data_IF_194432335625
#
_entry.id   IF_194432335625
#
_cell.length_a   1.000
_cell.length_b   1.000
_cell.length_c   1.000
_cell.angle_alpha   90.00
_cell.angle_beta   90.00
_cell.angle_gamma   90.00
#
_symmetry.space_group_name_H-M   'P 1'
#
loop_
_entity.id
_entity.type
_entity.pdbx_description
1 polymer ?
#
# COMPACT_ATOMS: atom_id res chain seq x y z
N UNK A 1 -9.83 5.52 19.83
CA UNK A 1 -9.02 6.37 19.07
C UNK A 1 -9.84 7.27 18.41
N UNK A 2 -9.94 8.66 18.77
CA UNK A 2 -10.21 9.55 17.64
C UNK A 2 -8.72 10.25 17.03
N UNK A 3 -8.67 9.97 15.99
CA UNK A 3 -7.88 10.58 14.92
C UNK A 3 -8.35 11.53 14.45
N UNK A 4 -7.66 12.72 13.61
CA UNK A 4 -8.12 13.51 12.32
C UNK A 4 -7.21 13.83 12.11
N UNK A 5 -7.10 13.51 11.34
CA UNK A 5 -5.98 14.67 10.02
C UNK A 5 -5.70 15.76 10.12
N UNK A 6 -6.42 16.82 10.04
CA UNK A 6 -6.47 18.22 10.26
C UNK A 6 -5.49 18.87 11.29
N UNK A 7 -5.25 18.07 12.30
CA UNK A 7 -5.30 18.81 13.69
C UNK A 7 -4.42 17.28 14.31
N UNK A 8 -4.76 16.27 13.91
CA UNK A 8 -3.49 15.03 14.71
C UNK A 8 -2.20 14.68 13.96
N UNK A 9 -1.94 14.80 12.54
CA UNK A 9 -1.08 14.88 11.77
C UNK A 9 -0.04 16.01 12.67
N UNK A 10 1.17 15.74 12.77
CA UNK A 10 2.54 16.99 13.47
C UNK A 10 2.74 17.31 12.08
N UNK A 11 3.83 18.46 12.26
CA UNK A 11 4.30 19.19 11.75
C UNK A 11 5.28 18.37 10.78
N UNK A 12 5.39 17.77 9.36
CA UNK A 12 5.98 16.96 8.55
C UNK A 12 7.53 17.82 7.96
N UNK A 13 7.69 18.83 8.53
CA UNK A 13 9.00 19.68 7.90
C UNK A 13 10.37 19.14 7.91
N UNK A 14 10.74 19.15 6.82
CA UNK A 14 11.94 18.18 6.22
C UNK A 14 11.91 16.86 5.67
N UNK A 15 10.50 16.02 5.93
CA UNK A 15 10.29 14.88 5.37
C UNK A 15 9.67 14.51 4.28
N UNK A 16 10.61 13.76 3.71
CA UNK A 16 10.17 12.95 2.28
C UNK A 16 9.36 11.59 2.51
N UNK A 17 8.58 11.93 1.64
CA UNK A 17 7.10 10.57 1.17
C UNK A 17 6.94 10.19 0.33
N UNK A 18 6.53 8.89 -0.09
CA UNK A 18 6.35 8.57 -1.07
C UNK A 18 4.58 7.60 -1.08
N UNK A 19 3.89 7.85 -1.78
CA UNK A 19 2.38 7.10 -2.04
C UNK A 19 2.39 6.49 -3.15
N UNK A 20 1.88 5.44 -2.95
CA UNK A 20 1.59 4.62 -4.08
C UNK A 20 0.28 4.23 -4.59
N UNK A 21 0.19 4.26 -6.14
CA UNK A 21 -1.18 4.59 -6.51
C UNK A 21 -2.28 6.04 -6.46
N UNK A 22 -0.99 6.84 -5.86
CA UNK A 22 -1.60 8.53 -5.63
C UNK A 22 -2.43 9.51 -6.96
N UNK A 23 -2.55 8.69 -7.96
CA UNK A 23 -3.54 9.31 -9.06
C UNK A 23 -4.78 9.53 -8.52
N UNK A 24 -5.40 8.65 -7.85
CA UNK A 24 -6.90 8.82 -7.28
C UNK A 24 -6.99 7.93 -6.01
N UNK A 25 -8.51 8.37 -5.79
CA UNK A 25 -9.29 7.76 -4.62
C UNK A 25 -8.17 7.78 -3.04
N UNK A 26 -8.26 6.76 -2.57
CA UNK A 26 -7.45 6.96 -1.11
C UNK A 26 -5.98 7.68 -0.94
N UNK A 27 -4.87 7.27 -2.30
CA UNK A 27 -3.75 7.94 -2.38
C UNK A 27 -3.62 9.25 -2.23
N UNK A 28 -4.19 9.56 -3.13
CA UNK A 28 -4.68 10.91 -3.63
C UNK A 28 -4.84 11.56 -2.33
N UNK A 29 -5.78 10.87 -1.63
CA UNK A 29 -6.82 12.10 -0.17
C UNK A 29 -5.20 11.73 0.41
N UNK A 30 -4.55 10.89 0.67
CA UNK A 30 -3.67 10.77 1.78
C UNK A 30 -2.55 12.03 1.13
N UNK A 31 -2.35 11.87 -0.23
CA UNK A 31 -1.05 12.97 -0.45
C UNK A 31 -1.71 14.41 -0.35
N UNK A 32 -2.81 14.97 -0.30
CA UNK A 32 -3.43 15.98 0.11
C UNK A 32 -3.22 16.33 1.37
N UNK A 33 -3.54 15.12 2.18
CA UNK A 33 -3.97 15.41 3.56
C UNK A 33 -2.85 16.01 4.30
N UNK A 34 -1.51 14.70 3.68
CA UNK A 34 -0.04 14.93 3.84
C UNK A 34 0.54 16.45 4.15
N UNK A 35 0.29 16.77 2.58
CA UNK A 35 0.53 18.09 1.72
C UNK A 35 -0.17 19.13 2.89
N UNK A 36 -1.09 19.29 3.92
CA UNK A 36 -0.79 20.60 4.66
C UNK A 36 -0.35 20.33 5.82
N UNK A 37 0.23 19.49 5.64
CA UNK A 37 1.34 19.38 7.30
C UNK A 37 2.81 19.73 7.06
N UNK A 38 3.02 20.48 5.82
CA UNK A 38 4.40 21.16 5.64
C UNK A 38 5.56 19.45 5.03
N UNK A 39 4.82 18.73 4.24
CA UNK A 39 6.62 17.80 3.84
C UNK A 39 7.43 18.46 2.92
N UNK A 40 8.57 18.46 3.21
CA UNK A 40 9.13 18.77 2.46
C UNK A 40 8.95 18.37 0.41
N UNK A 41 9.12 16.53 0.61
CA UNK A 41 8.58 16.43 -0.62
C UNK A 41 7.85 15.31 -0.47
N UNK A 42 6.43 15.49 -1.19
CA UNK A 42 5.54 14.08 -1.80
C UNK A 42 6.04 13.75 -3.23
N UNK A 43 6.33 12.50 -3.20
CA UNK A 43 6.45 11.68 -4.47
C UNK A 43 4.88 10.86 -4.53
N UNK A 44 4.19 11.50 -5.94
CA UNK A 44 2.85 11.05 -6.19
C UNK A 44 3.00 9.82 -7.09
N UNK A 45 2.81 8.70 -7.42
CA UNK A 45 3.38 7.47 -8.14
C UNK A 45 1.52 7.17 -8.93
N UNK A 46 2.52 6.93 -9.96
CA UNK A 46 1.07 6.48 -11.18
C UNK A 46 1.95 5.83 -12.67
N UNK A 47 1.16 5.11 -13.00
CA UNK A 47 1.34 4.12 -14.18
C UNK A 47 1.84 5.33 -15.35
N UNK A 48 1.14 6.58 -15.70
CA UNK A 48 1.44 7.12 -16.41
C UNK A 48 1.76 9.13 -15.94
N UNK A 49 2.39 9.90 -16.69
CA UNK A 49 2.72 11.16 -16.64
C UNK A 49 1.48 11.53 -16.17
N UNK A 50 0.51 11.43 -17.87
CA UNK A 50 -0.44 12.50 -17.61
C UNK A 50 -1.22 12.02 -16.52
N UNK A 51 -1.22 11.39 -15.60
CA UNK A 51 -2.54 10.62 -14.74
C UNK A 51 -1.59 10.99 -12.99
N UNK A 52 -0.54 11.47 -12.98
CA UNK A 52 0.52 11.88 -12.27
C UNK A 52 0.36 12.98 -11.74
N UNK A 53 0.75 14.17 -12.96
CA UNK A 53 0.89 15.27 -13.11
C UNK A 53 -1.13 15.88 -12.92
N UNK A 54 -1.98 15.30 -13.30
CA UNK A 54 -2.90 15.45 -12.86
C UNK A 54 -3.73 15.67 -11.49
N UNK A 55 -3.33 14.59 -11.04
CA UNK A 55 -3.29 14.63 -9.63
C UNK A 55 -2.37 15.65 -9.45
N UNK A 56 -1.35 15.64 -8.86
CA UNK A 56 -0.71 16.74 -8.23
C UNK A 56 -0.74 17.94 -8.63
N UNK A 57 -1.48 18.33 -9.43
CA UNK A 57 -1.98 19.41 -10.01
C UNK A 57 -3.82 19.92 -9.00
N UNK A 58 -4.52 18.91 -8.99
CA UNK A 58 -5.45 19.03 -8.40
C UNK A 58 -4.81 18.75 -6.51
N UNK A 59 -3.98 18.32 -6.39
CA UNK A 59 -3.49 18.46 -4.88
C UNK A 59 -2.83 19.99 -4.60
N UNK A 60 -2.33 20.41 -5.38
CA UNK A 60 -1.28 21.68 -5.17
C UNK A 60 -2.63 22.92 -5.21
N UNK A 61 -3.36 22.97 -6.05
CA UNK A 61 -4.91 23.47 -6.06
C UNK A 61 -5.57 23.28 -4.99
N UNK A 62 -5.67 22.48 -4.27
CA UNK A 62 -6.56 22.22 -2.69
C UNK A 62 -5.09 22.81 -1.72
N UNK A 63 -4.23 22.68 -1.46
CA UNK A 63 -3.20 23.55 -0.93
C UNK A 63 -2.16 24.37 -1.84
N UNK A 64 -2.63 25.47 -1.78
CA UNK A 64 -2.08 26.82 -2.56
C UNK A 64 -1.15 27.52 -1.61
N UNK A 65 -1.05 27.18 -0.25
CA UNK A 65 -0.32 27.80 0.41
C UNK A 65 0.89 26.48 0.62
N UNK A 66 1.09 24.88 0.37
CA UNK A 66 1.97 24.32 0.87
C UNK A 66 3.34 24.82 0.13
N UNK A 67 4.40 24.51 0.73
CA UNK A 67 5.90 25.65 0.80
C UNK A 67 6.68 24.31 -0.35
N UNK A 68 6.38 22.88 -0.07
CA UNK A 68 7.20 21.56 -0.38
C UNK A 68 6.82 21.45 -1.67
N UNK A 69 7.47 20.40 -2.16
CA UNK A 69 7.47 19.79 -3.84
C UNK A 69 6.68 18.37 -3.56
N UNK A 70 5.27 18.56 -5.09
CA UNK A 70 4.88 17.59 -5.27
C UNK A 70 5.20 16.76 -6.50
N UNK A 71 6.35 15.50 -6.52
CA UNK A 71 6.78 15.26 -7.94
C UNK A 71 6.24 14.11 -8.04
N UNK A 72 6.17 13.35 -9.39
CA UNK A 72 5.62 12.26 -10.04
C UNK A 72 6.86 11.83 -9.82
N UNK A 73 6.47 10.17 -9.68
CA UNK A 73 7.02 9.04 -9.54
C UNK A 73 6.55 8.07 -10.81
N UNK A 74 7.15 7.66 -11.79
CA UNK A 74 5.98 6.57 -12.66
C UNK A 74 6.82 5.34 -11.64
N UNK A 75 5.09 4.84 -11.83
CA UNK A 75 5.48 3.28 -10.71
C UNK A 75 4.41 2.34 -11.60
N UNK A 76 4.61 1.52 -12.20
CA UNK A 76 3.62 0.05 -12.38
C UNK A 76 4.07 -1.10 -11.06
N UNK A 77 3.29 -1.02 -10.18
CA UNK A 77 3.48 -2.32 -9.41
C UNK A 77 3.50 -3.45 -9.93
N UNK A 78 3.01 -3.91 -11.17
CA UNK A 78 3.03 -5.16 -11.63
C UNK A 78 3.81 -5.71 -12.63
N UNK A 79 4.95 -4.36 -12.44
CA UNK A 79 6.19 -5.04 -13.59
C UNK A 79 7.77 -4.90 -12.64
N UNK A 80 8.01 -5.37 -12.34
CA UNK A 80 9.07 -5.47 -11.81
C UNK A 80 10.50 -4.83 -12.40
N UNK A 81 10.34 -4.61 -14.03
CA UNK A 81 10.84 -3.85 -14.93
C UNK A 81 10.83 -2.28 -14.22
N UNK A 82 9.84 -1.79 -14.15
CA UNK A 82 8.68 -0.42 -14.00
C UNK A 82 9.17 -0.16 -12.12
N UNK A 83 9.16 -1.02 -11.28
CA UNK A 83 9.63 -1.35 -10.00
C UNK A 83 11.11 -0.45 -10.11
N UNK A 84 11.76 -1.27 -11.14
CA UNK A 84 13.38 -1.15 -10.57
C UNK A 84 13.49 0.59 -10.63
N UNK A 85 12.65 0.45 -12.02
CA UNK A 85 13.07 2.07 -12.66
C UNK A 85 12.68 3.33 -12.25
N UNK A 86 11.21 3.30 -11.06
CA UNK A 86 11.02 3.81 -10.33
C UNK A 86 11.76 4.06 -8.89
N UNK A 87 12.43 2.59 -8.48
CA UNK A 87 13.09 3.30 -7.30
C UNK A 87 14.21 3.62 -7.64
N UNK A 88 15.25 3.55 -8.75
CA UNK A 88 16.36 4.26 -9.25
C UNK A 88 15.87 5.75 -9.91
N UNK A 89 14.89 5.84 -10.04
CA UNK A 89 14.63 7.47 -10.08
C UNK A 89 14.20 7.85 -8.80
N UNK A 90 13.64 7.39 -7.87
CA UNK A 90 13.71 8.01 -6.97
C UNK A 90 15.01 8.09 -5.64
N UNK A 91 15.75 7.06 -6.07
CA UNK A 91 16.95 7.24 -5.19
C UNK A 91 18.27 8.30 -6.00
N UNK A 92 17.79 8.59 -6.87
CA UNK A 92 19.03 9.93 -7.66
C UNK A 92 18.61 11.06 -7.38
N UNK A 93 16.90 11.55 -6.74
CA UNK A 93 16.51 12.55 -6.17
C UNK A 93 16.42 12.91 -4.89
N UNK A 94 16.66 11.29 -3.94
CA UNK A 94 16.87 11.63 -2.25
C UNK A 94 17.45 10.58 -1.72
N UNK A 95 18.01 10.84 -0.85
CA UNK A 95 18.78 9.82 -0.07
C UNK A 95 17.94 9.87 1.38
N UNK A 96 16.88 10.27 1.13
CA UNK A 96 16.07 10.54 2.41
C UNK A 96 14.52 10.29 2.10
N UNK A 97 13.96 9.12 3.08
CA UNK A 97 12.03 8.56 3.10
C UNK A 97 12.33 8.46 4.07
N UNK A 98 11.26 8.89 5.31
CA UNK A 98 10.36 8.94 6.16
C UNK A 98 9.18 8.00 6.01
N UNK A 99 8.52 8.08 4.87
CA UNK A 99 6.95 7.41 5.07
C UNK A 99 6.87 7.16 3.23
N UNK A 100 6.89 5.65 3.65
CA UNK A 100 6.34 4.70 2.52
C UNK A 100 4.99 4.57 2.64
N UNK A 101 4.30 4.85 1.78
CA UNK A 101 2.64 4.49 1.98
C UNK A 101 2.23 3.61 0.75
N UNK A 102 2.58 2.01 0.75
CA UNK A 102 2.01 1.12 -0.08
C UNK A 102 0.57 1.24 -0.06
N UNK A 103 0.10 2.02 -0.95
CA UNK A 103 -1.87 2.34 -0.98
C UNK A 103 -1.89 1.88 -2.18
N UNK A 104 -1.63 1.24 -3.30
CA UNK A 104 -1.52 0.91 -4.41
C UNK A 104 -2.40 -0.50 -4.37
N UNK A 105 -3.56 -0.91 -5.03
CA UNK A 105 -3.75 -2.34 -5.23
C UNK A 105 -5.21 -2.01 -6.13
N UNK A 106 -5.62 -3.70 -6.50
CA UNK A 106 -6.07 -4.17 -7.53
C UNK A 106 -6.88 -5.05 -6.85
N UNK A 107 -8.28 -5.19 -6.94
CA UNK A 107 -9.28 -5.89 -6.70
C UNK A 107 -9.96 -6.26 -8.04
N UNK A 108 -10.91 -7.69 -7.88
CA UNK A 108 -11.81 -8.30 -8.78
C UNK A 108 -11.64 -8.67 -10.08
N UNK A 109 -10.40 -8.34 -10.57
CA UNK A 109 -9.65 -8.56 -11.85
C UNK A 109 -10.27 -9.50 -11.98
N UNK A 110 -10.01 -9.80 -13.50
CA UNK A 110 -9.96 -11.59 -14.59
C UNK A 110 -8.64 -12.67 -13.73
N UNK A 111 -8.86 -13.77 -13.61
CA UNK A 111 -7.66 -14.32 -14.14
C UNK A 111 -6.33 -13.86 -14.77
N UNK A 112 -5.22 -13.92 -14.37
CA UNK A 112 -4.04 -13.90 -15.31
C UNK A 112 -2.95 -13.76 -14.35
N UNK A 113 -1.77 -13.18 -15.41
CA UNK A 113 -0.32 -13.23 -14.77
C UNK A 113 0.16 -11.84 -15.21
N UNK A 114 1.23 -11.07 -13.69
CA UNK A 114 1.81 -9.81 -14.15
C UNK A 114 2.65 -10.31 -15.06
N UNK A 115 3.39 -9.43 -15.73
CA UNK A 115 4.59 -9.53 -16.79
C UNK A 115 6.05 -10.32 -16.10
N UNK A 116 5.84 -10.72 -14.77
CA UNK A 116 6.75 -11.06 -14.30
C UNK A 116 6.40 -12.50 -13.82
N UNK A 117 5.05 -13.17 -14.23
CA UNK A 117 4.65 -14.27 -14.29
C UNK A 117 4.00 -15.00 -12.65
N UNK A 118 3.59 -13.84 -12.45
CA UNK A 118 2.94 -14.00 -10.80
C UNK A 118 1.19 -14.01 -10.90
N UNK A 119 0.41 -14.59 -10.33
CA UNK A 119 -1.05 -14.30 -10.22
C UNK A 119 -1.39 -12.33 -10.38
N UNK A 120 -2.05 -12.48 -10.85
CA UNK A 120 -2.55 -11.04 -11.30
C UNK A 120 -2.55 -10.11 -9.70
N UNK A 121 -3.15 -10.43 -9.00
CA UNK A 121 -3.50 -9.78 -7.30
C UNK A 121 -2.78 -9.95 -6.72
N UNK A 122 -1.99 -10.98 -6.74
CA UNK A 122 -0.65 -11.49 -5.80
C UNK A 122 0.29 -10.82 -6.34
N UNK A 123 0.75 -10.69 -7.43
CA UNK A 123 2.10 -9.91 -8.42
C UNK A 123 1.84 -8.02 -7.97
N UNK A 124 0.42 -7.87 -8.24
CA UNK A 124 0.14 -6.32 -8.14
C UNK A 124 -0.01 -5.61 -6.80
N UNK A 125 -0.33 -6.93 -6.05
CA UNK A 125 -0.60 -6.59 -4.23
C UNK A 125 0.19 -7.10 -3.21
N UNK A 126 0.77 -7.46 -3.75
CA UNK A 126 2.18 -8.32 -2.94
C UNK A 126 3.71 -8.16 -3.41
N UNK A 127 3.76 -8.86 -4.44
CA UNK A 127 5.05 -9.07 -4.45
C UNK A 127 6.09 -7.36 -5.24
N UNK A 128 4.84 -6.56 -6.30
CA UNK A 128 5.23 -5.02 -5.73
C UNK A 128 5.65 -4.54 -5.24
N UNK A 129 4.33 -4.29 -4.15
CA UNK A 129 4.79 -3.55 -2.98
C UNK A 129 6.26 -3.89 -2.25
N UNK A 130 6.30 -5.14 -1.83
CA UNK A 130 7.35 -6.24 -1.71
C UNK A 130 8.82 -5.27 -1.82
N UNK A 131 9.27 -5.58 -3.53
CA UNK A 131 9.80 -5.74 -4.28
C UNK A 131 10.08 -3.83 -4.13
N UNK A 132 9.49 -3.03 -4.14
CA UNK A 132 9.65 -1.61 -4.04
C UNK A 132 9.85 -1.21 -2.94
N UNK A 133 9.53 -1.26 -1.37
CA UNK A 133 10.36 -1.54 -0.52
C UNK A 133 11.28 -2.16 -0.33
N UNK A 134 12.11 -3.38 -0.48
CA UNK A 134 13.03 -3.93 -0.85
C UNK A 134 14.04 -2.91 -1.10
N UNK A 135 14.16 -2.36 -2.38
CA UNK A 135 14.77 -1.51 -3.04
C UNK A 135 15.16 -0.11 -2.86
N UNK A 136 14.10 0.21 -1.97
CA UNK A 136 14.06 1.55 -0.87
C UNK A 136 14.51 1.82 0.86
N UNK A 137 14.87 -0.02 1.06
CA UNK A 137 14.85 0.09 2.44
C UNK A 137 16.08 0.00 3.17
N UNK A 138 17.11 0.66 2.12
CA UNK A 138 18.80 0.85 2.51
C UNK A 138 18.31 2.40 2.87
N UNK A 139 17.87 2.79 2.28
CA UNK A 139 17.31 4.49 2.35
C UNK A 139 16.31 4.58 3.56
N UNK A 140 15.31 3.94 3.80
CA UNK A 140 14.79 3.99 4.79
C UNK A 140 14.88 3.45 5.98
N UNK A 141 15.93 2.90 6.24
CA UNK A 141 16.73 2.65 7.59
C UNK A 141 17.65 3.41 8.00
N UNK A 142 18.47 3.76 7.10
CA UNK A 142 19.43 4.98 6.93
C UNK A 142 18.37 6.45 7.44
N UNK A 143 17.48 6.75 6.87
CA UNK A 143 16.38 7.62 7.20
C UNK A 143 16.06 7.54 9.13
N UNK A 144 15.80 6.53 9.17
CA UNK A 144 15.25 5.74 10.42
C UNK A 144 16.31 6.14 11.52
N UNK A 145 17.59 5.95 11.15
CA UNK A 145 18.93 5.97 12.20
C UNK A 145 19.24 7.25 12.70
N UNK A 146 19.28 8.18 11.47
CA UNK A 146 19.16 9.52 11.23
C UNK A 146 18.44 10.59 11.53
N UNK A 147 16.88 9.99 12.01
CA UNK A 147 15.69 11.19 12.12
C UNK A 147 14.79 10.71 12.78
N UNK A 148 14.81 9.20 13.06
CA UNK A 148 13.56 8.82 14.07
C UNK A 148 12.62 8.25 12.81
N UNK A 149 11.76 7.16 13.51
CA UNK A 149 10.41 7.66 13.63
C UNK A 149 10.22 7.39 11.93
N UNK A 150 10.77 6.79 10.58
CA UNK A 150 10.31 6.37 9.40
C UNK A 150 9.61 5.11 9.54
N UNK A 151 8.77 5.14 8.23
CA UNK A 151 7.77 4.29 8.34
C UNK A 151 7.42 3.73 7.19
N UNK A 152 6.90 2.62 6.97
CA UNK A 152 6.57 1.66 5.77
C UNK A 152 5.00 1.28 6.25
N UNK A 153 3.72 2.04 5.57
CA UNK A 153 2.21 1.66 5.80
C UNK A 153 1.80 1.08 4.55
N UNK A 154 1.27 -0.24 4.71
CA UNK A 154 0.99 -1.10 3.40
C UNK A 154 -0.63 -1.25 3.93
N UNK A 155 -1.18 -1.02 2.83
CA UNK A 155 -2.83 -1.32 2.52
C UNK A 155 -3.50 -2.26 2.53
N UNK A 156 -3.40 -3.46 3.54
CA UNK A 156 -4.15 -4.57 3.52
C UNK A 156 -5.18 -4.48 3.53
N UNK A 157 -6.37 -5.68 3.85
CA UNK A 157 -7.94 -5.46 3.74
C UNK A 157 -8.18 -6.83 4.44
N UNK A 158 -9.49 -6.44 5.44
CA UNK A 158 -10.32 -7.59 6.21
C UNK A 158 -10.69 -8.80 5.36
N UNK A 159 -10.72 -8.21 4.20
CA UNK A 159 -10.81 -9.66 2.72
C UNK A 159 -9.82 -10.59 2.63
N UNK A 160 -8.29 -10.52 3.89
CA UNK A 160 -7.71 -11.72 3.62
C UNK A 160 -8.13 -12.94 4.41
N UNK A 161 -9.69 -13.09 4.91
CA UNK A 161 -10.24 -14.12 5.63
C UNK A 161 -11.29 -14.82 4.39
N UNK A 162 -11.24 -14.05 3.01
CA UNK A 162 -11.51 -14.76 2.08
C UNK A 162 -9.84 -15.64 1.28
N UNK A 163 -9.28 -15.08 2.11
CA UNK A 163 -7.98 -16.43 1.29
C UNK A 163 -8.04 -17.59 1.53
N UNK A 164 -7.80 -18.44 0.87
CA UNK A 164 -7.70 -20.00 0.61
C UNK A 164 -7.76 -20.57 1.93
N UNK A 165 -8.12 -21.49 2.32
CA UNK A 165 -8.15 -22.47 3.76
C UNK A 165 -6.81 -22.27 4.07
N UNK A 166 -5.81 -22.68 3.30
CA UNK A 166 -4.33 -23.29 3.08
C UNK A 166 -3.98 -22.07 3.10
N UNK A 167 -4.16 -20.87 3.52
CA UNK A 167 -3.74 -19.86 3.91
C UNK A 167 -3.02 -18.78 2.23
N UNK A 168 -1.51 -18.78 2.16
CA UNK A 168 -0.77 -18.65 1.25
C UNK A 168 -0.86 -19.29 -0.04
N UNK A 169 -1.45 -19.48 -1.05
CA UNK A 169 -1.00 -20.68 -2.34
C UNK A 169 0.48 -20.88 -2.79
N UNK A 170 1.31 -20.25 -2.45
CA UNK A 170 2.61 -20.12 -2.69
C UNK A 170 3.36 -20.98 -3.72
N UNK A 171 3.35 -22.36 -3.88
CA UNK A 171 3.12 -23.20 -4.77
C UNK A 171 2.42 -22.91 -6.20
N UNK A 172 1.55 -22.03 -6.32
CA UNK A 172 0.23 -22.31 -7.59
C UNK A 172 0.36 -20.20 -7.64
N UNK A 173 0.92 -19.75 -6.93
CA UNK A 173 0.57 -18.19 -6.93
C UNK A 173 1.46 -17.33 -8.74
N UNK A 174 2.36 -18.87 -9.57
CA UNK A 174 2.85 -18.47 -10.69
C UNK A 174 1.73 -19.09 -11.89
N UNK A 175 0.67 -19.61 -11.25
CA UNK A 175 -0.79 -19.59 -11.81
C UNK A 175 -1.51 -18.86 -11.91
N UNK A 176 -2.71 -18.10 -12.98
CA UNK A 176 -3.77 -17.57 -12.69
C UNK A 176 -4.51 -17.80 -11.84
N UNK A 177 -4.97 -18.84 -11.53
CA UNK A 177 -5.10 -19.62 -10.11
C UNK A 177 -6.95 -19.06 -10.57
N UNK A 178 -7.56 -19.56 -11.52
CA UNK A 178 -8.53 -19.66 -12.52
C UNK A 178 -9.81 -20.59 -11.26
N UNK A 179 -9.31 -21.78 -10.94
CA UNK A 179 -9.87 -22.12 -10.44
C UNK A 179 -10.30 -21.80 -8.81
N UNK A 180 -10.16 -20.70 -8.33
CA UNK A 180 -10.68 -20.17 -7.34
C UNK A 180 -11.25 -18.44 -7.37
N UNK A 181 -11.68 -18.32 -6.45
CA UNK A 181 -12.60 -16.90 -6.99
C UNK A 181 -11.61 -15.71 -6.71
N UNK A 182 -12.04 -14.54 -7.55
CA UNK A 182 -11.30 -13.38 -7.35
C UNK A 182 -10.66 -12.72 -5.91
N UNK A 183 -12.19 -12.70 -5.53
CA UNK A 183 -12.12 -12.52 -3.77
C UNK A 183 -10.84 -13.31 -3.49
N UNK A 184 -10.77 -15.02 -3.47
CA UNK A 184 -9.85 -15.62 -2.71
C UNK A 184 -8.63 -14.94 -3.49
N UNK A 185 -8.04 -14.75 -4.66
CA UNK A 185 -7.04 -14.28 -5.23
C UNK A 185 -6.50 -12.72 -4.49
N UNK A 186 -7.51 -12.27 -3.95
CA UNK A 186 -7.18 -10.97 -3.47
C UNK A 186 -6.81 -11.16 -2.11
N UNK A 187 -7.67 -11.75 -1.22
CA UNK A 187 -7.41 -12.21 0.22
C UNK A 187 -6.30 -12.60 0.49
N UNK A 188 -6.26 -13.76 -0.32
CA UNK A 188 -4.08 -14.29 -0.66
C UNK A 188 -3.28 -13.20 -0.36
N UNK A 189 -3.74 -12.32 -1.53
CA UNK A 189 -2.54 -10.75 -1.69
C UNK A 189 -2.45 -10.25 -0.70
N UNK A 190 -3.57 -10.10 0.51
CA UNK A 190 -3.69 -8.96 1.36
C UNK A 190 -3.41 -9.51 2.89
N UNK A 191 -3.68 -10.93 2.83
CA UNK A 191 -2.90 -11.68 4.02
C UNK A 191 -0.99 -12.27 3.54
N UNK A 192 -0.69 -11.97 2.28
CA UNK A 192 0.95 -12.25 2.04
C UNK A 192 1.12 -10.97 2.44
N UNK A 193 1.09 -9.50 1.92
CA UNK A 193 1.08 -8.49 2.63
C UNK A 193 1.12 -8.24 3.96
N UNK A 194 0.47 -8.44 4.83
CA UNK A 194 0.66 -8.56 6.57
C UNK A 194 1.66 -9.73 7.19
N UNK A 195 1.66 -10.56 6.08
CA UNK A 195 3.08 -11.52 6.93
C UNK A 195 3.94 -11.12 6.78
N UNK A 196 4.25 -10.40 5.13
CA UNK A 196 5.11 -9.74 5.28
C UNK A 196 5.91 -8.50 5.85
N UNK A 197 4.58 -7.51 6.29
CA UNK A 197 4.95 -6.54 7.11
C UNK A 197 5.04 -7.17 8.44
N UNK A 198 4.49 -8.03 9.09
CA UNK A 198 5.45 -8.86 10.45
C UNK A 198 6.80 -9.10 10.47
N UNK A 199 7.37 -9.62 8.78
CA UNK A 199 8.25 -10.03 8.86
C UNK A 199 9.70 -9.37 8.52
N UNK A 200 9.07 -7.92 7.68
CA UNK A 200 9.74 -6.78 8.07
C UNK A 200 10.05 -6.21 9.44
N UNK A 201 9.00 -6.10 10.37
CA UNK A 201 9.06 -5.30 11.65
C UNK A 201 10.56 -6.40 12.16
N UNK A 202 10.34 -7.40 12.46
CA UNK A 202 11.64 -8.85 13.07
C UNK A 202 12.99 -8.62 12.27
N UNK A 203 12.82 -8.19 11.15
CA UNK A 203 14.25 -7.89 10.53
C UNK A 203 14.91 -6.57 10.19
N UNK A 204 13.86 -5.37 10.27
CA UNK A 204 14.41 -4.29 10.46
C UNK A 204 13.74 -3.40 11.36
N UNK A 205 14.40 -3.50 12.86
CA UNK A 205 13.52 -3.10 13.62
C UNK A 205 13.71 -1.59 14.12
N UNK A 206 14.64 -1.04 13.43
CA UNK A 206 15.02 0.69 13.48
C UNK A 206 13.76 1.41 12.23
N UNK A 207 12.68 0.40 11.75
CA UNK A 207 11.92 1.18 10.77
C UNK A 207 10.41 0.49 11.51
N UNK A 208 9.85 1.55 11.61
CA UNK A 208 8.35 0.84 11.69
C UNK A 208 7.46 0.35 10.81
N UNK A 209 7.01 -0.84 10.29
CA UNK A 209 6.21 -1.59 9.40
C UNK A 209 4.75 -1.43 9.85
N UNK A 210 3.68 -1.39 8.85
CA UNK A 210 2.20 -1.07 9.75
C UNK A 210 1.13 -1.45 8.41
N UNK A 211 0.61 -2.78 8.66
CA UNK A 211 -0.69 -2.95 8.04
C UNK A 211 -1.88 -2.34 8.33
N UNK A 212 -2.66 -2.27 7.52
CA UNK A 212 -3.94 -1.23 7.70
C UNK A 212 -5.23 -1.62 6.44
N UNK A 213 -6.14 -1.56 7.29
CA UNK A 213 -7.91 -2.11 6.37
C UNK A 213 -8.25 -0.67 6.36
N UNK A 214 -8.48 0.14 5.25
CA UNK A 214 -8.77 1.52 5.40
C UNK A 214 -10.50 0.95 5.25
N UNK A 215 -10.99 -0.09 5.74
CA UNK A 215 -12.46 0.04 5.98
C UNK A 215 -13.19 0.23 3.90
N UNK A 216 -14.21 -0.07 3.83
CA UNK A 216 -14.81 0.09 2.42
C UNK A 216 -15.02 1.10 2.11
N UNK A 217 -14.32 1.57 1.08
CA UNK A 217 -14.33 2.76 0.50
C UNK A 217 -14.52 3.03 -1.11
N UNK A 218 -16.03 3.96 -1.43
CA UNK A 218 -15.80 4.08 -2.46
C UNK A 218 -14.77 4.63 -3.55
N UNK A 219 -13.95 3.80 -3.76
CA UNK A 219 -12.53 4.32 -4.26
C UNK A 219 -13.29 3.84 -6.05
N UNK A 220 -12.10 4.78 -6.65
CA UNK A 220 -12.26 4.01 -8.57
C UNK A 220 -11.57 2.64 -8.76
N UNK A 221 -11.50 1.58 -7.60
CA UNK A 221 -11.18 0.14 -7.43
C UNK A 221 -12.88 -0.24 -7.87
N UNK A 222 -13.97 -0.03 -7.34
CA UNK A 222 -15.08 -0.01 -7.82
C UNK A 222 -15.91 0.51 -9.14
N UNK A 223 -15.12 1.64 -9.79
CA UNK A 223 -15.03 1.76 -10.98
C UNK A 223 -15.31 0.79 -12.25
N UNK A 224 -13.64 0.73 -11.79
CA UNK A 224 -13.24 -0.55 -13.26
C UNK A 224 -13.72 -1.99 -12.74
N UNK A 225 -14.23 -2.10 -11.82
CA UNK A 225 -15.36 -3.22 -11.91
C UNK A 225 -16.72 -2.76 -12.19
N UNK A 226 -17.23 -1.81 -12.12
CA UNK A 226 -18.91 -1.77 -13.24
C UNK A 226 -18.31 -1.37 -14.47
N UNK A 227 -17.42 -0.96 -14.94
CA UNK A 227 -17.09 -0.65 -16.15
C UNK A 227 -16.66 -1.80 -16.98
N UNK A 228 -16.34 -3.22 -16.02
CA UNK A 228 -16.06 -4.53 -17.02
C UNK A 228 -17.46 -5.30 -16.93
N UNK A 229 -18.03 -5.37 -15.88
CA UNK A 229 -19.36 -5.92 -15.88
C UNK A 229 -21.00 -5.17 -15.41
N UNK A 230 -21.22 -4.51 -16.71
CA UNK A 230 -22.44 -3.71 -16.96
C UNK A 230 -23.70 -3.99 -16.11
N UNK A 231 -24.11 -5.38 -15.95
CA UNK A 231 -24.97 -6.30 -15.68
C UNK A 231 -24.97 -6.62 -13.90
N UNK A 232 -24.01 -6.48 -13.48
CA UNK A 232 -24.04 -6.50 -12.07
C UNK A 232 -23.45 -4.95 -11.61
N UNK A 233 -23.94 -3.94 -12.67
CA UNK A 233 -24.01 -2.86 -11.54
C UNK A 233 -25.31 -2.58 -10.71
N UNK A 234 -26.10 -3.22 -11.12
CA UNK A 234 -27.67 -3.09 -10.26
C UNK A 234 -27.41 -3.16 -8.86
N UNK A 235 -26.89 -4.38 -8.48
CA UNK A 235 -26.40 -5.14 -7.07
C UNK A 235 -24.51 -4.48 -6.63
N UNK A 236 -23.84 -4.10 -7.24
CA UNK A 236 -22.65 -3.26 -6.91
C UNK A 236 -23.34 -1.71 -6.57
N UNK A 237 -24.11 -1.22 -7.54
CA UNK A 237 -24.98 0.21 -7.05
C UNK A 237 -25.68 0.03 -5.97
N UNK A 238 -25.89 -0.76 -4.92
CA UNK A 238 -27.17 -1.14 -4.18
C UNK A 238 -26.05 -1.20 -3.00
N UNK A 239 -25.32 -2.14 -2.99
CA UNK A 239 -23.59 -2.28 -1.48
C UNK A 239 -22.58 -1.16 -1.69
N UNK A 240 -22.83 -0.18 -2.64
CA UNK A 240 -22.15 1.11 -2.60
C UNK A 240 -22.45 1.35 -2.11
N UNK A 241 -24.24 1.95 -2.50
CA UNK A 241 -25.15 2.56 -1.60
C UNK A 241 -25.42 3.27 -0.03
N UNK A 242 -25.02 1.69 0.63
CA UNK A 242 -25.42 1.24 2.08
C UNK A 242 -24.14 1.40 2.69
N UNK A 243 -22.69 1.14 1.86
CA UNK A 243 -21.24 1.58 2.77
C UNK A 243 -20.77 2.37 2.48
N UNK A 244 -20.63 3.79 1.82
CA UNK A 244 -20.18 4.81 1.37
C UNK A 244 -19.31 5.24 3.12
N UNK A 245 -18.28 4.82 3.38
CA UNK A 245 -17.78 5.67 3.91
C UNK A 245 -17.21 6.98 3.05
N UNK A 246 -16.96 8.35 3.36
CA UNK A 246 -16.45 9.28 2.85
C UNK A 246 -14.85 9.31 2.99
N UNK A 247 -14.46 9.02 1.35
CA UNK A 247 -13.13 9.22 0.73
C UNK A 247 -12.29 9.63 1.89
N UNK A 248 -12.42 11.02 2.59
CA UNK A 248 -11.97 12.03 3.40
C UNK A 248 -11.61 10.88 5.34
N UNK A 249 -12.91 9.93 5.37
CA UNK A 249 -13.13 9.06 6.62
C UNK A 249 -11.82 7.60 6.14
N UNK A 250 -11.67 7.01 4.87
CA UNK A 250 -11.36 5.98 4.55
C UNK A 250 -9.66 6.41 4.38
N UNK A 251 -9.35 7.03 4.05
CA UNK A 251 -7.79 7.57 4.46
C UNK A 251 -7.71 7.71 5.83
N UNK A 252 -7.82 7.79 6.55
CA UNK A 252 -8.01 8.42 8.09
C UNK A 252 -6.91 7.09 8.81
N UNK A 253 -7.33 5.84 8.30
CA UNK A 253 -6.27 5.11 9.08
C UNK A 253 -5.03 5.06 8.64
N UNK A 254 -4.58 5.07 7.56
CA UNK A 254 -3.40 4.84 6.87
C UNK A 254 -3.16 6.39 7.32
N UNK A 255 -3.09 7.34 7.25
CA UNK A 255 -2.93 8.31 7.83
C UNK A 255 -2.45 8.24 8.99
N UNK A 256 -3.29 7.61 9.93
CA UNK A 256 -2.53 7.74 11.54
C UNK A 256 -1.84 6.56 11.84
N UNK A 257 -1.89 5.71 10.99
CA UNK A 257 -0.82 4.77 10.93
C UNK A 257 0.92 5.59 10.42
N UNK A 258 1.00 5.98 9.45
CA UNK A 258 2.15 7.13 9.09
C UNK A 258 2.27 8.08 10.07
N UNK A 259 1.70 8.90 10.96
CA UNK A 259 2.08 10.00 11.59
C UNK A 259 1.82 10.38 12.95
N UNK A 260 0.67 9.22 13.97
CA UNK A 260 0.02 9.55 15.11
C UNK A 260 1.34 9.09 15.65
N UNK A 261 1.15 9.70 16.90
CA UNK A 261 2.94 8.91 17.81
C UNK A 261 2.88 7.53 18.23
N UNK A 262 4.34 7.34 17.86
CA UNK A 262 4.96 6.40 17.80
C UNK A 262 4.23 5.04 18.78
N UNK A 263 4.51 5.34 19.89
CA UNK A 263 3.83 4.47 20.69
C UNK A 263 2.19 4.08 20.93
N UNK A 264 1.58 4.81 20.00
CA UNK A 264 0.17 4.66 19.55
C UNK A 264 0.19 3.39 18.23
N UNK A 265 1.29 3.02 17.73
CA UNK A 265 1.22 1.96 16.79
C UNK A 265 2.31 1.19 16.48
N UNK A 266 2.09 -0.42 17.23
CA UNK A 266 2.91 -1.15 16.74
C UNK A 266 3.32 -1.57 15.53
N UNK A 267 4.90 -1.77 15.52
CA UNK A 267 5.47 -2.31 14.55
C UNK A 267 4.89 -3.55 14.41
N UNK A 268 4.82 -4.27 13.05
CA UNK A 268 4.75 -6.10 12.52
C UNK A 268 2.88 -5.79 13.25
N UNK A 269 1.81 -4.78 13.71
CA UNK A 269 0.70 -4.58 14.22
C UNK A 269 -0.05 -4.56 12.26
N UNK A 270 -1.33 -4.85 12.30
CA UNK A 270 -2.71 -4.72 11.24
C UNK A 270 -4.04 -4.28 12.25
N UNK A 271 -3.87 -3.12 11.72
CA UNK A 271 -5.04 -2.48 12.06
C UNK A 271 -6.16 -2.00 11.12
N UNK A 272 -7.71 -1.81 11.68
CA UNK A 272 -8.78 -1.52 10.79
C UNK A 272 -8.93 0.17 10.93
N UNK A 273 -10.09 -0.11 10.17
CA UNK A 273 -10.34 1.90 10.07
C UNK A 273 -11.21 2.12 11.87
N UNK A 274 -11.62 2.05 12.58
CA UNK A 274 -11.62 2.17 13.75
C UNK A 274 -10.04 2.46 14.46
N UNK A 275 -9.09 2.22 13.77
CA UNK A 275 -7.75 2.17 14.68
C UNK A 275 -7.63 0.79 15.65
N UNK A 276 -7.95 0.14 15.84
CA UNK A 276 -8.15 -1.31 16.32
C UNK A 276 -7.51 -2.25 15.88
N UNK A 277 -6.38 -2.79 16.64
CA UNK A 277 -5.97 -4.04 15.87
C UNK A 277 -6.72 -5.19 15.87
N UNK A 278 -6.24 -6.17 14.31
CA UNK A 278 -7.05 -7.33 13.99
C UNK A 278 -6.42 -8.15 15.29
N UNK A 279 -7.41 -9.33 15.33
CA UNK A 279 -7.09 -10.43 16.34
C UNK A 279 -7.55 -11.81 15.47
N UNK A 280 -6.93 -12.62 14.59
CA UNK A 280 -7.54 -13.32 13.97
C UNK A 280 -6.68 -14.53 14.03
N UNK A 281 -6.55 -15.98 14.35
CA UNK A 281 -5.67 -17.06 13.96
C UNK A 281 -4.92 -17.31 12.94
N UNK A 282 -5.45 -17.26 11.92
CA UNK A 282 -4.44 -16.77 10.43
C UNK A 282 -3.34 -16.02 10.43
N UNK A 283 -3.57 -14.73 11.13
CA UNK A 283 -2.55 -13.91 11.41
C UNK A 283 -1.52 -13.88 12.46
N UNK A 284 -1.95 -14.95 13.38
CA UNK A 284 -0.82 -15.36 14.13
C UNK A 284 0.08 -16.71 13.81
N UNK A 285 -0.15 -17.47 12.23
CA UNK A 285 0.62 -18.25 12.13
C UNK A 285 2.16 -18.10 11.48
N UNK A 286 2.95 -18.47 12.56
CA UNK A 286 4.41 -17.77 13.05
C UNK A 286 5.20 -18.38 11.51
N UNK A 287 4.72 -19.75 11.20
CA UNK A 287 4.42 -20.54 10.06
C UNK A 287 5.12 -20.51 8.87
N UNK A 288 3.54 -19.75 8.47
CA UNK A 288 3.42 -19.51 7.04
C UNK A 288 3.81 -17.87 7.53
N UNK A 289 4.33 -17.04 8.03
CA UNK A 289 4.80 -15.85 8.24
C UNK A 289 6.64 -15.94 7.69
N UNK A 290 7.21 -17.21 8.45
CA UNK A 290 8.27 -17.46 7.82
C UNK A 290 8.46 -18.36 6.67
N UNK A 291 7.41 -18.83 6.00
CA UNK A 291 7.62 -19.35 4.65
C UNK A 291 7.04 -18.40 3.56
N UNK A 292 6.63 -17.62 3.71
CA UNK A 292 6.47 -16.60 2.81
C UNK A 292 7.49 -15.78 2.88
N UNK A 293 7.86 -15.24 3.74
CA UNK A 293 9.23 -14.25 4.01
C UNK A 293 10.59 -15.20 3.29
N UNK A 294 11.02 -16.21 3.43
CA UNK A 294 11.70 -17.15 2.84
C UNK A 294 11.80 -17.49 1.26
N UNK A 295 10.30 -17.52 1.08
CA UNK A 295 10.00 -17.51 -0.62
C UNK A 295 10.39 -16.19 -1.49
N UNK A 296 9.39 -15.32 -0.46
CA UNK A 296 9.67 -14.07 -1.40
C UNK A 296 11.25 -13.73 -1.22
N UNK A 297 12.26 -13.74 -0.69
CA UNK A 297 13.59 -13.52 -0.76
C UNK A 297 14.37 -14.16 -1.56
N UNK A 298 13.89 -15.60 -1.80
CA UNK A 298 14.32 -16.71 -2.99
C UNK A 298 13.11 -15.97 -4.25
N UNK A 299 12.63 -15.76 -4.40
CA UNK A 299 12.21 -15.21 -5.61
C UNK A 299 12.74 -13.59 -5.83
N UNK A 300 13.03 -12.99 -5.19
CA UNK A 300 13.54 -11.78 -5.72
C UNK A 300 15.35 -12.04 -5.94
N UNK A 301 15.81 -12.80 -5.20
CA UNK A 301 17.31 -13.00 -5.36
C UNK A 301 17.14 -14.23 -6.91
N UNK A 302 16.07 -14.86 -7.27
CA UNK A 302 16.47 -15.65 -8.48
C UNK A 302 15.77 -14.26 -9.75
N UNK A 303 15.36 -13.50 -9.02
CA UNK A 303 15.05 -12.48 -10.42
C UNK A 303 15.75 -11.58 -10.43
N UNK A 304 17.13 -11.28 -9.62
CA UNK A 304 18.44 -10.41 -9.70
C UNK A 304 18.33 -9.43 -8.49
N UNK A 305 17.60 -9.29 -7.51
CA UNK A 305 17.11 -8.59 -6.20
C UNK A 305 17.99 -9.32 -5.19
N UNK A 306 19.28 -9.28 -5.16
CA UNK A 306 19.81 -9.44 -3.87
C UNK A 306 19.36 -8.68 -2.76
#
# INVERSE_FOLDING_TARGET
MSFNPDNDIPDLSGKVIIVTGASSGLGKESALQLAKHNPATIFVTARTEKRGNAAIKEIQDAVPNFKGQIKFLELDLSSFASIRKGATAFLNQSDRLDILMNNAGLMAIPAGLTTDGYEVQFGSNYMGPALFTKLLLPTIVQTAQQQGDARVVNLSSELFKQAPKEGVLLSRVKTPLEDISSLARYGQSKLADYYHTRSLSKYYPSVKFVAIHPGVVNTGLFDDLRKRRPWLGGLIGVMGSIFLTDVHAGAKAQLWASTAKSESVRSGGFYNQKLKEYTDAVLDDEKAVEELWDWTVKEFASKGFK
#
